data_IF_756700085415
#
_entry.id   IF_756700085415
#
_cell.length_a   1.000
_cell.length_b   1.000
_cell.length_c   1.000
_cell.angle_alpha   90.00
_cell.angle_beta   90.00
_cell.angle_gamma   90.00
#
_symmetry.space_group_name_H-M   'P 1'
#
loop_
_entity.id
_entity.type
_entity.pdbx_description
1 polymer ?
#
# COMPACT_ATOMS: atom_id res chain seq x y z
N UNK A 1 -13.33 18.71 43.17
CA UNK A 1 -12.32 19.36 41.81
C UNK A 1 -11.99 18.65 40.46
N UNK A 2 -13.21 18.95 39.89
CA UNK A 2 -13.67 17.76 38.58
C UNK A 2 -12.40 17.94 37.50
N UNK A 3 -11.65 16.87 37.14
CA UNK A 3 -10.50 16.79 36.31
C UNK A 3 -11.24 17.24 34.55
N UNK A 4 -11.08 18.16 33.55
CA UNK A 4 -11.41 18.17 32.59
C UNK A 4 -10.91 17.11 31.37
N UNK A 5 -11.27 16.39 31.30
CA UNK A 5 -10.90 15.69 29.96
C UNK A 5 -10.85 15.86 28.63
N UNK A 6 -9.74 16.62 28.28
CA UNK A 6 -9.98 17.41 26.69
C UNK A 6 -10.20 16.28 25.57
N UNK A 7 -11.93 16.36 25.10
CA UNK A 7 -12.07 15.58 24.52
C UNK A 7 -11.04 16.04 23.26
N UNK A 8 -10.03 15.14 22.91
CA UNK A 8 -9.35 15.37 21.76
C UNK A 8 -10.09 15.13 20.45
N UNK A 9 -10.57 16.16 19.79
CA UNK A 9 -11.42 16.01 18.50
C UNK A 9 -10.89 15.66 17.67
N UNK A 10 -10.98 14.15 17.17
CA UNK A 10 -10.75 13.85 15.74
C UNK A 10 -11.28 14.48 14.47
N UNK A 11 -9.93 15.48 13.94
CA UNK A 11 -10.06 16.15 13.10
C UNK A 11 -11.10 14.91 11.95
N UNK A 12 -11.92 15.03 11.54
CA UNK A 12 -12.96 14.18 10.25
C UNK A 12 -11.62 14.49 9.19
N UNK A 13 -11.26 13.16 9.07
CA UNK A 13 -10.43 13.06 7.56
C UNK A 13 -11.25 13.54 6.93
N UNK A 14 -10.90 14.58 5.95
CA UNK A 14 -11.42 14.96 5.20
C UNK A 14 -11.09 13.78 3.75
N UNK A 15 -12.18 13.02 3.35
CA UNK A 15 -12.41 12.15 2.18
C UNK A 15 -11.41 12.48 1.34
N UNK A 16 -10.35 11.75 1.26
CA UNK A 16 -9.05 12.00 0.09
C UNK A 16 -9.73 11.53 -1.21
N UNK A 17 -9.92 12.49 -1.79
CA UNK A 17 -10.90 12.20 -3.16
C UNK A 17 -9.51 12.52 -4.71
N UNK A 18 -8.71 12.66 -3.51
CA UNK A 18 -7.72 13.70 -4.42
C UNK A 18 -6.48 12.03 -5.25
N UNK A 19 -7.01 11.65 -5.69
CA UNK A 19 -6.28 10.37 -6.81
C UNK A 19 -4.96 9.47 -6.01
N UNK A 20 -4.67 8.71 -5.37
CA UNK A 20 -3.86 7.33 -4.64
C UNK A 20 -2.66 7.56 -5.74
N UNK A 21 -3.12 7.83 -7.30
CA UNK A 21 -2.16 7.75 -8.41
C UNK A 21 -0.88 8.96 -8.14
N UNK A 22 -1.40 10.06 -7.72
CA UNK A 22 -0.43 11.21 -7.49
C UNK A 22 1.14 10.84 -6.15
N UNK A 23 0.13 10.40 -5.32
CA UNK A 23 0.71 10.04 -4.08
C UNK A 23 1.59 8.80 -4.48
N UNK A 24 1.03 7.74 -5.20
CA UNK A 24 2.11 7.04 -5.55
C UNK A 24 3.53 6.91 -6.35
N UNK A 25 3.15 8.07 -7.03
CA UNK A 25 3.82 8.51 -8.34
C UNK A 25 4.74 9.62 -7.49
N UNK A 26 4.73 10.66 -6.71
CA UNK A 26 5.49 10.80 -5.38
C UNK A 26 6.20 10.36 -5.03
N UNK A 27 5.92 9.42 -4.37
CA UNK A 27 6.97 8.17 -3.48
C UNK A 27 7.33 7.15 -3.87
N UNK A 28 7.24 6.82 -5.23
CA UNK A 28 8.28 5.99 -6.37
C UNK A 28 9.29 7.09 -6.60
N UNK A 29 9.20 8.40 -7.07
CA UNK A 29 10.16 9.70 -7.50
C UNK A 29 10.82 9.67 -6.32
N UNK A 30 10.20 10.28 -5.07
CA UNK A 30 11.33 10.56 -4.11
C UNK A 30 12.54 9.11 -3.63
N UNK A 31 12.06 8.17 -3.49
CA UNK A 31 12.33 6.86 -2.77
C UNK A 31 13.18 6.38 -4.34
N UNK A 32 13.39 6.51 -5.40
CA UNK A 32 14.33 6.48 -5.96
C UNK A 32 15.50 7.21 -6.74
N UNK A 33 15.30 8.60 -5.94
CA UNK A 33 16.18 9.74 -5.84
C UNK A 33 17.18 9.39 -4.65
N UNK A 34 16.48 9.16 -3.52
CA UNK A 34 17.03 8.56 -2.57
C UNK A 34 17.97 7.61 -3.02
N UNK A 35 17.58 6.35 -3.25
CA UNK A 35 18.53 5.62 -3.62
C UNK A 35 19.78 5.89 -4.52
N UNK A 36 18.78 6.22 -5.37
CA UNK A 36 20.62 6.38 -6.47
C UNK A 36 21.51 7.68 -5.53
N UNK A 37 21.18 8.50 -4.93
CA UNK A 37 22.06 8.98 -3.85
C UNK A 37 23.05 8.40 -3.13
N UNK A 38 22.38 7.03 -2.77
CA UNK A 38 22.79 5.71 -1.93
C UNK A 38 24.03 5.06 -2.80
N UNK A 39 23.95 5.84 -4.28
CA UNK A 39 24.67 4.90 -5.23
C UNK A 39 23.79 3.74 -5.75
N UNK A 40 22.73 3.28 -5.67
CA UNK A 40 21.92 2.37 -6.50
C UNK A 40 21.41 2.75 -7.56
N UNK A 41 21.65 1.33 -8.74
CA UNK A 41 20.82 1.61 -9.74
C UNK A 41 19.60 1.12 -9.62
N UNK A 42 18.58 2.16 -9.57
CA UNK A 42 17.34 1.84 -9.79
C UNK A 42 15.96 1.36 -10.93
N UNK A 43 15.45 0.41 -10.88
CA UNK A 43 14.58 0.14 -12.32
C UNK A 43 13.33 -0.24 -11.40
N UNK A 44 11.86 0.39 -12.02
CA UNK A 44 10.28 -0.05 -11.62
C UNK A 44 10.39 -1.29 -12.01
N UNK A 45 9.83 -2.11 -11.18
CA UNK A 45 9.38 -3.67 -11.32
C UNK A 45 9.00 -4.18 -12.36
N UNK A 46 9.90 -5.41 -13.06
CA UNK A 46 8.91 -5.79 -14.68
C UNK A 46 7.63 -6.49 -13.74
N UNK A 47 6.80 -6.12 -15.41
CA UNK A 47 5.40 -7.10 -15.55
C UNK A 47 5.84 -8.59 -15.30
N UNK A 48 4.90 -8.87 -14.41
CA UNK A 48 4.99 -10.22 -13.55
C UNK A 48 5.38 -10.06 -11.96
N UNK A 49 6.39 -9.13 -12.22
CA UNK A 49 6.36 -9.37 -10.69
C UNK A 49 5.96 -8.41 -9.27
N UNK A 50 5.55 -9.28 -8.52
CA UNK A 50 4.84 -9.02 -7.36
C UNK A 50 5.27 -8.38 -6.23
N UNK A 51 4.55 -7.67 -5.48
CA UNK A 51 4.61 -7.45 -3.72
C UNK A 51 6.38 -6.51 -3.55
N UNK A 52 6.79 -5.92 -4.26
CA UNK A 52 7.86 -4.75 -3.99
C UNK A 52 7.13 -3.69 -5.76
N UNK A 53 7.65 -2.51 -5.38
CA UNK A 53 7.18 -1.54 -6.16
C UNK A 53 8.84 -1.07 -7.30
N UNK A 54 9.91 -1.01 -6.61
CA UNK A 54 11.00 -1.03 -7.06
C UNK A 54 12.05 -1.93 -7.03
N UNK A 55 13.23 -1.96 -7.92
CA UNK A 55 14.04 -3.06 -8.03
C UNK A 55 15.77 -1.99 -7.75
N UNK A 56 16.53 -1.90 -6.79
CA UNK A 56 17.66 -1.55 -6.75
C UNK A 56 18.72 -2.25 -6.29
N UNK A 57 19.99 -1.75 -7.43
CA UNK A 57 21.31 -2.99 -7.75
C UNK A 57 22.28 -1.88 -7.31
N UNK A 58 22.98 -2.70 -6.52
CA UNK A 58 24.33 -1.95 -6.06
C UNK A 58 25.73 -3.09 -5.99
N UNK A 59 26.35 -3.12 -7.32
CA UNK A 59 27.42 -4.30 -7.31
C UNK A 59 26.62 -5.56 -7.55
N UNK A 60 26.82 -6.38 -6.51
CA UNK A 60 26.46 -7.92 -6.76
C UNK A 60 24.93 -7.54 -5.93
N UNK A 61 24.37 -6.53 -5.44
CA UNK A 61 23.95 -6.85 -4.22
C UNK A 61 22.46 -6.48 -4.72
N UNK A 62 21.34 -7.20 -4.84
CA UNK A 62 19.88 -6.55 -5.33
C UNK A 62 18.60 -6.81 -3.99
N UNK A 63 18.08 -5.32 -4.25
CA UNK A 63 16.72 -5.12 -3.08
C UNK A 63 15.55 -4.86 -3.62
N UNK A 64 14.68 -5.62 -3.54
CA UNK A 64 13.32 -5.15 -3.34
C UNK A 64 12.59 -4.26 -2.85
N UNK A 65 12.37 -3.34 -2.93
CA UNK A 65 11.68 -2.17 -2.02
C UNK A 65 9.95 -1.85 -2.63
N UNK A 66 8.93 -2.22 -1.17
CA UNK A 66 7.71 -1.24 -1.66
C UNK A 66 7.69 0.10 -1.12
N UNK A 67 7.27 0.51 -1.12
CA UNK A 67 6.94 1.79 -1.14
C UNK A 67 5.42 2.08 -1.02
N UNK A 68 5.58 3.19 0.25
CA UNK A 68 3.78 3.48 0.69
C UNK A 68 4.11 4.80 1.26
N UNK A 69 3.28 5.69 0.72
CA UNK A 69 3.31 7.21 0.79
C UNK A 69 1.98 7.39 1.39
N UNK A 70 2.23 8.44 2.54
CA UNK A 70 1.00 8.35 3.73
C UNK A 70 0.78 10.28 3.98
N UNK A 71 -0.04 10.94 4.29
CA UNK A 71 -0.58 11.81 5.19
C UNK A 71 -0.21 11.47 6.77
N UNK A 72 -0.25 10.63 7.21
CA UNK A 72 -0.22 10.15 8.14
C UNK A 72 0.90 10.31 8.75
N UNK A 73 1.50 12.28 10.00
CA UNK A 73 2.56 12.00 10.47
C UNK A 73 2.97 11.42 11.61
N UNK A 74 2.00 10.93 12.34
CA UNK A 74 2.52 10.40 13.61
C UNK A 74 2.51 9.09 13.72
N UNK A 75 3.04 8.35 12.62
CA UNK A 75 3.82 6.95 12.70
C UNK A 75 2.53 5.76 11.79
N UNK A 76 3.00 4.50 12.09
CA UNK A 76 2.44 3.96 11.04
C UNK A 76 2.50 3.20 9.77
N UNK A 77 1.92 1.98 9.41
CA UNK A 77 2.31 1.56 8.17
C UNK A 77 1.16 1.79 7.39
N UNK A 78 0.54 2.59 6.37
CA UNK A 78 -1.03 2.29 4.90
C UNK A 78 -0.73 0.81 5.11
N UNK A 79 -2.38 0.63 4.54
CA UNK A 79 -2.90 -0.76 4.52
C UNK A 79 -1.98 -1.36 3.35
N UNK A 80 -1.62 -3.04 3.63
CA UNK A 80 -0.69 -3.44 2.81
C UNK A 80 -1.52 -4.49 2.12
N UNK A 81 -1.36 -4.48 0.73
CA UNK A 81 -2.13 -5.34 -0.13
C UNK A 81 -1.84 -6.98 -0.06
N UNK A 82 -2.32 -8.27 0.13
CA UNK A 82 -2.16 -9.61 -0.07
C UNK A 82 -0.88 -9.87 -0.96
N UNK A 83 -0.92 -9.32 -2.21
CA UNK A 83 -0.20 -9.64 -3.11
C UNK A 83 1.59 -8.89 -3.09
N UNK A 84 1.48 -8.77 -1.71
CA UNK A 84 3.04 -7.52 -0.91
C UNK A 84 3.52 -8.93 -0.06
N UNK A 85 2.92 -9.98 0.18
CA UNK A 85 3.23 -10.93 1.22
C UNK A 85 3.41 -12.81 0.00
N UNK A 86 4.43 -13.23 0.64
CA UNK A 86 4.12 -14.52 0.56
C UNK A 86 4.16 -15.42 1.82
N UNK A 87 3.45 -16.52 1.52
CA UNK A 87 2.75 -17.44 2.81
C UNK A 87 4.57 -18.73 2.72
N UNK A 88 5.25 -19.27 3.84
CA UNK A 88 5.91 -19.98 3.97
C UNK A 88 6.01 -20.41 5.60
N UNK A 89 5.67 -22.22 5.79
CA UNK A 89 5.37 -22.58 7.00
C UNK A 89 4.24 -21.89 8.07
N UNK A 90 3.34 -21.45 7.23
CA UNK A 90 2.11 -21.21 7.87
C UNK A 90 2.24 -19.38 8.16
N UNK A 91 3.54 -18.70 7.98
CA UNK A 91 4.08 -17.31 8.42
C UNK A 91 3.53 -16.71 6.98
N UNK A 92 3.10 -15.11 7.02
CA UNK A 92 3.27 -14.58 5.94
C UNK A 92 4.17 -13.27 6.27
N UNK A 93 5.12 -13.28 5.27
CA UNK A 93 6.24 -12.44 5.04
C UNK A 93 6.40 -11.46 3.68
N UNK A 94 6.54 -10.09 4.01
CA UNK A 94 6.77 -9.21 3.09
C UNK A 94 7.73 -9.82 2.02
N UNK A 95 7.18 -9.46 0.80
CA UNK A 95 8.14 -9.83 -0.96
C UNK A 95 9.24 -8.82 -0.79
N UNK A 96 8.86 -7.98 -0.22
CA UNK A 96 10.21 -6.64 -0.34
C UNK A 96 11.01 -6.37 0.86
N UNK A 97 12.36 -6.46 0.37
CA UNK A 97 13.55 -6.54 1.33
C UNK A 97 13.56 -5.05 2.32
N UNK A 98 13.45 -4.18 1.76
CA UNK A 98 12.94 -2.80 2.44
C UNK A 98 11.75 -2.40 2.02
N UNK A 99 11.08 -1.53 3.12
CA UNK A 99 9.80 -0.91 2.58
C UNK A 99 10.36 0.22 3.27
N UNK A 100 9.39 1.28 2.19
CA UNK A 100 10.17 3.21 2.52
C UNK A 100 8.70 3.60 2.90
N UNK A 101 8.66 4.31 3.86
CA UNK A 101 7.30 5.01 4.05
C UNK A 101 7.44 6.35 3.99
N UNK A 102 7.29 6.80 2.83
CA UNK A 102 7.03 8.38 2.71
C UNK A 102 5.92 9.23 3.58
N UNK A 103 6.41 10.19 4.24
CA UNK A 103 5.03 10.79 4.85
C UNK A 103 5.13 12.60 4.29
N UNK A 104 3.89 12.68 3.94
CA UNK A 104 3.90 13.98 2.99
C UNK A 104 2.82 14.87 4.48
N UNK A 105 2.71 16.19 4.15
CA UNK A 105 1.94 16.77 4.39
C UNK A 105 0.55 17.21 3.52
N UNK A 106 -0.07 17.96 4.40
CA UNK A 106 -1.43 18.80 3.58
C UNK A 106 -1.14 19.23 2.16
N UNK A 107 -0.08 19.75 1.91
CA UNK A 107 0.88 20.17 0.41
C UNK A 107 1.37 19.36 -0.13
N UNK A 108 1.20 17.75 0.10
CA UNK A 108 1.91 17.23 -0.51
C UNK A 108 3.43 16.87 -0.61
N UNK A 109 4.03 18.06 0.46
CA UNK A 109 5.31 17.94 0.60
C UNK A 109 6.04 16.74 1.46
N UNK A 110 7.15 16.18 0.90
CA UNK A 110 8.07 15.21 1.70
C UNK A 110 8.18 15.78 3.19
N UNK A 111 8.28 15.44 4.00
CA UNK A 111 8.18 15.44 5.18
C UNK A 111 9.29 14.63 6.30
N UNK A 112 9.35 13.24 6.04
CA UNK A 112 9.92 12.20 6.76
C UNK A 112 9.85 11.14 5.95
N UNK A 113 11.17 10.33 6.03
CA UNK A 113 11.31 9.23 5.10
C UNK A 113 11.50 7.92 6.01
N UNK A 114 10.72 7.22 6.33
CA UNK A 114 10.94 5.95 7.31
C UNK A 114 11.70 4.52 6.35
N UNK A 115 12.38 3.70 7.18
CA UNK A 115 12.52 3.17 5.99
C UNK A 115 12.78 1.64 7.40
N UNK A 116 12.10 0.70 6.93
CA UNK A 116 12.03 -0.27 7.50
C UNK A 116 12.67 -1.55 6.71
N UNK A 117 13.92 -2.69 7.79
CA UNK A 117 14.04 -3.54 7.44
C UNK A 117 13.60 -4.92 7.21
N UNK A 118 14.37 -6.08 6.62
CA UNK A 118 13.26 -7.03 6.42
C UNK A 118 12.93 -7.55 7.69
N UNK A 119 13.86 -7.41 8.67
CA UNK A 119 12.86 -8.22 10.30
C UNK A 119 12.45 -6.96 10.67
N UNK A 120 12.05 -5.61 10.62
CA UNK A 120 11.46 -5.34 11.11
C UNK A 120 10.33 -5.48 10.43
N UNK A 121 9.90 -5.29 8.77
CA UNK A 121 8.92 -5.41 8.47
C UNK A 121 8.05 -7.20 8.86
N UNK A 122 8.62 -8.27 8.46
CA UNK A 122 8.73 -9.41 8.89
C UNK A 122 7.62 -9.40 10.52
N UNK A 123 8.20 -8.59 11.64
CA UNK A 123 7.97 -8.65 12.58
C UNK A 123 6.40 -7.93 12.83
N UNK A 124 6.08 -6.51 12.02
CA UNK A 124 5.31 -6.18 11.23
C UNK A 124 4.62 -7.11 10.91
N UNK A 125 4.27 -7.60 9.59
CA UNK A 125 3.87 -8.73 9.13
C UNK A 125 3.03 -10.10 9.68
N UNK A 126 3.62 -10.14 10.71
CA UNK A 126 3.34 -11.65 12.05
C UNK A 126 2.10 -10.96 12.40
N UNK A 127 1.89 -9.47 13.21
CA UNK A 127 1.06 -8.83 13.80
C UNK A 127 -0.13 -8.62 13.12
N UNK A 128 -0.03 -8.08 11.57
CA UNK A 128 -0.79 -7.21 11.18
C UNK A 128 -2.13 -8.16 10.32
N UNK A 129 -3.39 -8.22 10.46
CA UNK A 129 -4.39 -8.42 10.27
C UNK A 129 -4.00 -8.45 8.07
N UNK A 130 -3.80 -9.57 7.25
CA UNK A 130 -3.60 -8.83 5.95
C UNK A 130 -5.31 -8.20 5.61
N UNK A 131 -5.44 -6.98 5.23
CA UNK A 131 -6.23 -7.00 4.51
C UNK A 131 -6.52 -7.72 2.75
N UNK A 132 -7.02 -8.51 2.92
CA UNK A 132 -7.30 -9.12 1.14
C UNK A 132 -8.24 -7.93 0.83
N UNK A 133 -8.22 -7.29 -0.51
CA UNK A 133 -8.32 -6.74 -1.01
C UNK A 133 -9.44 -7.78 -2.19
N UNK A 134 -10.87 -7.89 -2.14
CA UNK A 134 -11.35 -9.03 -3.23
C UNK A 134 -11.66 -7.46 -4.29
N UNK A 135 -10.81 -7.75 -5.38
CA UNK A 135 -11.13 -6.76 -6.47
C UNK A 135 -12.22 -6.93 -7.31
N UNK A 136 -12.94 -6.44 -7.22
CA UNK A 136 -14.43 -7.26 -8.27
C UNK A 136 -14.02 -7.11 -9.53
N UNK A 137 -14.43 -8.59 -10.12
CA UNK A 137 -14.24 -9.22 -11.61
C UNK A 137 -15.02 -7.87 -12.49
N UNK A 138 -14.19 -8.22 -13.48
CA UNK A 138 -14.77 -7.25 -14.92
C UNK A 138 -15.91 -7.27 -15.06
N UNK A 139 -16.71 -8.84 -14.65
CA UNK A 139 -18.13 -8.92 -14.72
C UNK A 139 -18.87 -8.14 -13.56
N UNK A 140 -18.45 -8.35 -12.14
CA UNK A 140 -18.99 -7.34 -11.28
C UNK A 140 -19.03 -5.75 -11.58
N UNK A 141 -17.95 -5.38 -12.16
CA UNK A 141 -17.66 -4.04 -12.25
C UNK A 141 -18.87 -3.71 -13.72
N UNK A 142 -18.70 -4.49 -14.48
CA UNK A 142 -19.71 -4.46 -15.77
C UNK A 142 -21.20 -4.91 -15.65
N UNK A 143 -21.15 -5.58 -14.62
CA UNK A 143 -22.61 -5.71 -13.69
C UNK A 143 -23.33 -4.23 -12.67
N UNK A 144 -22.45 -4.02 -12.34
CA UNK A 144 -22.60 -2.56 -11.13
C UNK A 144 -22.69 -1.76 -12.32
N UNK A 145 -22.30 -1.40 -13.26
CA UNK A 145 -22.28 -0.38 -14.23
C UNK A 145 -23.41 -0.39 -15.20
N UNK A 146 -23.92 -1.34 -15.13
CA UNK A 146 -25.28 -1.30 -16.39
C UNK A 146 -24.57 -1.63 -17.59
N UNK A 147 -23.35 -2.24 -17.86
CA UNK A 147 -22.82 -2.46 -19.26
C UNK A 147 -22.99 -3.83 -19.48
N UNK A 148 -23.68 -4.55 -18.58
CA UNK A 148 -24.22 -6.01 -18.69
C UNK A 148 -25.63 -6.07 -18.43
N UNK A 149 -26.91 -6.07 -18.78
CA UNK A 149 -28.07 -6.53 -18.23
C UNK A 149 -28.35 -8.35 -18.42
N UNK A 150 -28.25 -8.93 -17.43
CA UNK A 150 -28.80 -10.11 -17.29
C UNK A 150 -30.33 -9.85 -17.30
N UNK A 151 -30.68 -10.61 -18.53
CA UNK A 151 -32.09 -10.65 -18.63
C UNK A 151 -32.93 -11.24 -17.52
N UNK A 152 -33.84 -10.51 -17.61
CA UNK A 152 -34.66 -10.83 -15.98
C UNK A 152 -35.29 -12.26 -16.08
N UNK A 153 -34.23 -13.48 -15.72
CA UNK A 153 -35.12 -15.23 -15.79
C UNK A 153 -36.41 -14.81 -14.87
N UNK A 154 -37.57 -14.72 -15.42
CA UNK A 154 -39.23 -15.16 -14.52
C UNK A 154 -38.33 -16.74 -13.86
N UNK A 155 -38.11 -16.37 -12.61
CA UNK A 155 -38.08 -17.49 -12.08
C UNK A 155 -39.84 -18.41 -11.68
N UNK A 156 -39.80 -19.59 -12.59
CA UNK A 156 -41.15 -20.28 -12.65
C UNK A 156 -41.17 -21.20 -11.30
N UNK A 157 -41.99 -20.53 -10.03
CA UNK A 157 -41.94 -21.04 -9.07
C UNK A 157 -42.68 -22.62 -9.43
N UNK A 158 -41.08 -23.48 -9.19
CA UNK A 158 -41.90 -25.26 -9.33
C UNK A 158 -42.97 -25.31 -8.05
N UNK A 159 -44.04 -25.80 -8.69
CA UNK A 159 -44.73 -26.59 -7.63
C UNK A 159 -44.97 -27.61 -7.12
#
# INVERSE_FOLDING_TARGET
MRKSVRKMGYLPMEKDTLGNDKKGVLGEEYVRRHLESEGYKVVKRIHGERGFDLLASKGKKKLKVEIKTTGNLQGGISDMHSTEFYKKYGKWYLVADRLYILRIDAKFKPVQLDILTKAQVDRYAASHKTVIRVRPTKLQRDLYKGLIKIPSVKLKRIK
#
